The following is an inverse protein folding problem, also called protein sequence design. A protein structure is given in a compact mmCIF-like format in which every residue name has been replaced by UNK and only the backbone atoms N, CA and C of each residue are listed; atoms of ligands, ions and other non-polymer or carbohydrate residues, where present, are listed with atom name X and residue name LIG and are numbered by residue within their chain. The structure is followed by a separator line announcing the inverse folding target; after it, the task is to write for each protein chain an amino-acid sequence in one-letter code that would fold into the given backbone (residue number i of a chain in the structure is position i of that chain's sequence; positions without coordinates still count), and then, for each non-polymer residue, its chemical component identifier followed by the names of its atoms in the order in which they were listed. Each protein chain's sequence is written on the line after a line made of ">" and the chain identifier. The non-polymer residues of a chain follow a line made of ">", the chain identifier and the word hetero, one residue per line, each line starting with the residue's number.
data_IF_785608350415
#
_entry.id   IF_785608350415
#
_cell.length_a   1.000
_cell.length_b   1.000
_cell.length_c   1.000
_cell.angle_alpha   90.00
_cell.angle_beta   90.00
_cell.angle_gamma   90.00
#
_symmetry.space_group_name_H-M   'P 1'
#
loop_
_entity.id
_entity.type
_entity.pdbx_description
1 polymer ?
#
# COMPACT_ATOMS: atom_id res chain seq x y z
N UNK A 1 27.80 74.21 3.76
CA UNK A 1 28.17 74.24 2.53
C UNK A 1 29.43 74.12 1.55
N UNK A 2 29.87 73.24 1.42
CA UNK A 2 30.57 72.72 0.48
C UNK A 2 31.64 73.68 -0.54
N UNK A 3 32.77 74.24 0.11
CA UNK A 3 33.44 75.00 -1.27
C UNK A 3 33.93 74.56 -2.20
N UNK A 4 33.08 72.91 -2.74
CA UNK A 4 32.92 72.68 -4.42
C UNK A 4 32.06 73.45 -4.88
N UNK A 5 30.85 73.91 -4.12
CA UNK A 5 29.77 74.77 -4.87
C UNK A 5 29.68 76.36 -5.12
N UNK A 6 30.67 77.09 -4.56
CA UNK A 6 31.17 78.35 -4.60
C UNK A 6 32.09 78.51 -5.76
N UNK A 7 32.38 77.10 -6.81
CA UNK A 7 33.39 77.81 -7.68
C UNK A 7 32.40 77.84 -8.85
N UNK A 8 31.17 77.44 -8.92
CA UNK A 8 30.12 77.49 -10.24
C UNK A 8 29.28 78.52 -10.54
N UNK A 9 29.75 79.23 -10.05
CA UNK A 9 29.09 80.80 -10.24
C UNK A 9 30.22 81.60 -10.69
N UNK A 10 30.99 81.43 -11.67
CA UNK A 10 32.10 82.37 -12.26
C UNK A 10 32.33 81.65 -13.43
N UNK A 11 31.64 82.06 -14.64
CA UNK A 11 32.16 81.82 -16.39
C UNK A 11 33.73 81.31 -16.17
N UNK A 12 33.67 80.13 -16.71
CA UNK A 12 34.23 79.09 -17.82
C UNK A 12 34.32 77.90 -17.17
N UNK A 13 33.21 77.49 -16.31
CA UNK A 13 33.15 76.10 -15.75
C UNK A 13 33.07 75.39 -16.38
N UNK A 14 33.11 75.18 -17.85
CA UNK A 14 31.93 73.86 -18.37
C UNK A 14 33.52 72.85 -18.30
N UNK A 15 35.00 72.83 -18.04
CA UNK A 15 36.29 71.84 -17.53
C UNK A 15 35.94 71.67 -15.74
N UNK A 16 35.44 71.97 -15.46
CA UNK A 16 35.02 71.70 -13.67
C UNK A 16 33.70 71.02 -13.88
N UNK A 17 32.92 71.62 -14.71
CA UNK A 17 31.59 70.33 -14.34
C UNK A 17 32.23 68.98 -15.62
N UNK A 18 32.54 69.01 -16.68
CA UNK A 18 33.43 67.67 -17.27
C UNK A 18 34.04 67.00 -15.93
N UNK A 19 34.97 67.50 -15.33
CA UNK A 19 35.78 67.11 -14.52
C UNK A 19 35.14 66.27 -13.39
N UNK A 20 34.21 67.02 -12.74
CA UNK A 20 32.61 66.57 -11.68
C UNK A 20 32.35 65.45 -12.51
N UNK A 21 31.90 65.44 -13.74
CA UNK A 21 30.81 64.16 -14.18
C UNK A 21 31.66 62.95 -14.76
N UNK A 22 33.02 62.93 -15.11
CA UNK A 22 34.30 62.27 -14.97
C UNK A 22 33.99 61.17 -14.00
N UNK A 23 34.52 62.29 -12.78
CA UNK A 23 34.73 61.45 -11.64
C UNK A 23 33.56 60.73 -10.97
N UNK A 24 32.51 60.98 -11.44
CA UNK A 24 30.90 60.80 -10.75
C UNK A 24 30.59 59.38 -12.07
N UNK A 25 31.08 59.35 -13.00
CA UNK A 25 30.90 58.86 -13.94
C UNK A 25 31.43 57.20 -13.71
N UNK A 26 33.17 57.22 -13.04
CA UNK A 26 33.95 56.29 -12.58
C UNK A 26 33.62 55.61 -11.82
N UNK A 27 33.22 57.12 -10.92
CA UNK A 27 33.30 55.76 -9.23
C UNK A 27 31.26 55.16 -10.03
N UNK A 28 30.18 55.52 -10.67
CA UNK A 28 29.36 54.58 -10.89
C UNK A 28 29.67 53.16 -11.75
N UNK A 29 30.60 53.23 -12.28
CA UNK A 29 31.46 52.17 -13.29
C UNK A 29 31.99 51.60 -12.42
N UNK A 30 32.99 51.50 -11.91
CA UNK A 30 33.86 51.23 -10.56
C UNK A 30 32.52 50.42 -9.85
N UNK A 31 31.76 51.23 -9.12
CA UNK A 31 30.25 50.07 -8.41
C UNK A 31 29.32 49.21 -9.02
N UNK A 32 29.35 49.75 -10.47
CA UNK A 32 28.68 48.95 -11.03
C UNK A 32 29.21 47.45 -11.76
N UNK A 33 30.60 47.37 -11.55
CA UNK A 33 31.52 46.68 -12.02
C UNK A 33 31.54 45.69 -11.06
N UNK A 34 32.13 46.31 -9.87
CA UNK A 34 32.39 45.60 -8.62
C UNK A 34 30.98 44.54 -8.08
N UNK A 35 29.75 45.28 -7.96
CA UNK A 35 28.30 44.29 -7.94
C UNK A 35 28.51 43.29 -9.14
N UNK A 36 28.46 43.93 -10.15
CA UNK A 36 28.39 42.35 -11.29
C UNK A 36 29.05 41.60 -11.19
N UNK A 37 30.77 41.71 -10.78
CA UNK A 37 31.71 40.66 -10.76
C UNK A 37 31.40 39.61 -9.17
N UNK A 38 30.94 41.02 -8.75
CA UNK A 38 30.14 39.63 -6.88
C UNK A 38 29.04 38.76 -7.78
N UNK A 39 28.35 39.53 -8.30
CA UNK A 39 27.16 38.32 -8.45
C UNK A 39 27.59 37.00 -9.65
N UNK A 40 28.58 37.36 -10.93
CA UNK A 40 28.99 36.41 -11.46
C UNK A 40 29.55 35.41 -10.62
N UNK A 41 30.31 36.15 -9.77
CA UNK A 41 31.03 34.67 -8.78
C UNK A 41 30.48 33.82 -7.96
N UNK A 42 29.33 34.33 -7.85
CA UNK A 42 27.94 33.73 -6.94
C UNK A 42 27.06 32.80 -7.90
N UNK A 43 27.18 33.23 -8.17
CA UNK A 43 26.37 32.53 -10.40
C UNK A 43 27.15 31.32 -10.49
N UNK A 44 28.57 31.46 -11.53
CA UNK A 44 29.57 29.95 -11.17
C UNK A 44 29.57 29.34 -9.93
N UNK A 45 29.47 29.68 -8.76
CA UNK A 45 29.53 28.62 -7.59
C UNK A 45 28.00 27.76 -7.78
N UNK A 46 27.24 28.62 -7.76
CA UNK A 46 25.89 28.06 -7.54
C UNK A 46 25.91 26.91 -8.79
N UNK A 47 26.09 27.64 -9.88
CA UNK A 47 26.40 26.40 -11.42
C UNK A 47 27.17 25.51 -10.87
N UNK A 48 28.35 25.45 -10.62
CA UNK A 48 29.18 24.25 -10.19
C UNK A 48 28.57 23.24 -9.47
N UNK A 49 28.09 23.93 -8.35
CA UNK A 49 27.21 22.85 -6.99
C UNK A 49 26.44 22.61 -8.00
N UNK A 50 25.33 22.54 -8.71
CA UNK A 50 24.27 22.26 -9.26
C UNK A 50 24.79 21.51 -10.15
N UNK A 51 26.09 21.49 -10.78
CA UNK A 51 26.22 20.40 -11.98
C UNK A 51 27.34 19.47 -11.30
N UNK A 52 27.82 19.90 -10.19
CA UNK A 52 28.02 18.40 -8.89
C UNK A 52 27.07 17.46 -8.63
N UNK A 53 25.60 18.24 -8.28
CA UNK A 53 24.37 17.42 -7.79
C UNK A 53 23.99 16.34 -8.92
N UNK A 54 23.82 17.29 -10.30
CA UNK A 54 23.28 16.95 -11.52
C UNK A 54 24.41 15.24 -11.76
N UNK A 55 25.68 15.29 -11.53
CA UNK A 55 26.24 14.15 -12.26
C UNK A 55 26.04 13.09 -10.79
N UNK A 56 25.64 13.38 -9.45
CA UNK A 56 25.53 12.69 -8.93
C UNK A 56 24.28 11.65 -8.67
N UNK A 57 23.07 12.35 -9.11
CA UNK A 57 21.61 11.54 -9.36
C UNK A 57 22.23 11.00 -10.74
N UNK A 58 22.71 11.63 -11.73
CA UNK A 58 22.81 10.39 -12.90
C UNK A 58 23.23 9.02 -12.47
N UNK A 59 24.07 9.46 -11.60
CA UNK A 59 25.01 7.85 -10.83
C UNK A 59 23.62 7.35 -10.00
N UNK A 60 23.19 7.87 -9.01
CA UNK A 60 22.10 7.05 -8.20
C UNK A 60 20.67 7.04 -8.55
N UNK A 61 20.31 7.49 -10.07
CA UNK A 61 19.00 7.13 -10.27
C UNK A 61 19.30 6.01 -10.90
N UNK A 62 19.76 5.28 -11.71
CA UNK A 62 20.10 3.76 -12.31
C UNK A 62 20.63 2.87 -11.23
N UNK A 63 20.86 3.16 -10.30
CA UNK A 63 21.53 2.29 -9.03
C UNK A 63 20.18 2.02 -9.05
N UNK A 64 19.50 2.66 -8.23
CA UNK A 64 18.12 2.88 -7.50
C UNK A 64 17.07 1.55 -8.40
N UNK A 65 16.96 2.26 -9.32
CA UNK A 65 16.52 1.46 -10.44
C UNK A 65 16.45 0.02 -11.05
N UNK A 66 18.04 -0.40 -11.01
CA UNK A 66 18.45 -1.67 -10.63
C UNK A 66 18.24 -2.29 -9.99
N UNK A 67 17.95 -1.77 -8.43
CA UNK A 67 17.65 -2.25 -7.16
C UNK A 67 16.03 -2.68 -7.35
N UNK A 68 15.24 -1.97 -7.67
CA UNK A 68 13.66 -1.63 -8.02
C UNK A 68 13.98 -3.11 -8.45
N UNK A 69 13.81 -3.04 -9.63
CA UNK A 69 14.05 -4.19 -10.33
C UNK A 69 14.13 -5.86 -10.01
N UNK A 70 14.91 -5.74 -9.41
CA UNK A 70 15.56 -7.27 -8.64
C UNK A 70 14.61 -7.38 -7.00
N UNK A 71 13.96 -6.28 -6.64
CA UNK A 71 13.04 -6.40 -5.92
C UNK A 71 11.46 -6.88 -6.18
N UNK A 72 11.60 -6.58 -7.62
CA UNK A 72 10.26 -6.95 -8.25
C UNK A 72 10.20 -8.33 -8.47
N UNK A 73 11.34 -8.77 -9.08
CA UNK A 73 11.61 -10.20 -9.36
C UNK A 73 11.46 -10.95 -7.94
N UNK A 74 12.29 -10.77 -7.03
CA UNK A 74 12.05 -11.46 -5.82
C UNK A 74 10.84 -11.23 -4.82
N UNK A 75 10.13 -10.42 -4.96
CA UNK A 75 8.63 -10.28 -4.67
C UNK A 75 7.63 -10.81 -5.63
N UNK A 76 7.63 -10.86 -6.90
CA UNK A 76 6.78 -12.06 -8.07
C UNK A 76 7.79 -13.65 -7.16
N UNK A 77 8.64 -13.86 -6.76
CA UNK A 77 8.76 -15.10 -6.53
C UNK A 77 7.93 -16.05 -5.57
N UNK A 78 8.39 -14.81 -4.49
CA UNK A 78 7.51 -15.08 -3.18
C UNK A 78 6.19 -15.26 -3.17
N UNK A 79 5.73 -14.39 -4.03
CA UNK A 79 4.17 -14.74 -3.99
C UNK A 79 3.81 -15.54 -4.99
N UNK A 80 4.95 -16.52 -5.55
CA UNK A 80 4.49 -17.41 -6.09
C UNK A 80 4.62 -18.55 -5.50
N UNK A 81 5.08 -18.56 -5.02
CA UNK A 81 5.98 -19.73 -3.74
C UNK A 81 4.78 -20.25 -2.90
N UNK A 82 4.25 -18.71 -2.21
CA UNK A 82 2.99 -18.62 -1.41
C UNK A 82 1.91 -18.72 -1.41
N UNK A 83 1.47 -18.43 -2.98
CA UNK A 83 0.38 -18.74 -3.74
C UNK A 83 0.46 -20.58 -3.56
N UNK A 84 1.47 -21.43 -3.87
CA UNK A 84 1.42 -22.38 -3.94
C UNK A 84 1.16 -23.45 -2.83
N UNK A 85 1.54 -22.57 -2.09
CA UNK A 85 1.84 -23.44 -0.46
C UNK A 85 0.39 -23.24 0.08
N UNK A 86 -0.38 -21.90 -0.45
CA UNK A 86 -1.70 -21.85 0.43
C UNK A 86 -2.50 -23.15 -0.54
N UNK A 87 -2.34 -22.91 -2.06
CA UNK A 87 -3.31 -24.04 -2.83
C UNK A 87 -3.21 -25.24 -2.12
N UNK A 88 -2.02 -25.52 -1.76
CA UNK A 88 -1.71 -27.53 -0.74
C UNK A 88 -2.59 -27.36 0.37
N UNK A 89 -2.70 -26.57 1.35
CA UNK A 89 -3.42 -26.04 2.08
C UNK A 89 -4.98 -26.20 2.23
N UNK A 90 -5.57 -25.49 1.04
CA UNK A 90 -6.85 -24.96 0.54
C UNK A 90 -7.17 -27.16 0.39
N UNK A 91 -6.00 -27.79 -0.41
CA UNK A 91 -6.54 -29.19 -1.00
C UNK A 91 -6.56 -30.13 0.54
N UNK A 92 -5.76 -29.82 1.45
CA UNK A 92 -5.55 -30.53 2.72
C UNK A 92 -6.81 -30.09 3.48
N UNK A 93 -7.34 -29.36 3.55
CA UNK A 93 -8.30 -28.59 4.20
C UNK A 93 -9.67 -29.08 3.90
N UNK A 94 -9.72 -29.13 2.40
CA UNK A 94 -10.90 -29.77 1.82
C UNK A 94 -11.06 -31.25 2.21
N UNK A 95 -10.17 -31.99 1.95
CA UNK A 95 -9.84 -33.23 1.72
C UNK A 95 -10.06 -33.71 3.19
N UNK A 96 -9.64 -32.57 4.51
CA UNK A 96 -10.09 -32.97 5.44
C UNK A 96 -11.39 -32.97 6.03
N UNK A 97 -11.99 -31.98 5.63
CA UNK A 97 -13.55 -31.52 5.82
C UNK A 97 -13.99 -32.83 5.43
N UNK A 98 -13.88 -33.36 3.95
CA UNK A 98 -14.55 -34.68 3.00
C UNK A 98 -14.29 -35.52 3.93
N UNK A 99 -13.51 -36.32 4.33
CA UNK A 99 -13.22 -36.81 5.20
C UNK A 99 -14.00 -37.43 6.44
N UNK A 100 -14.08 -36.07 7.48
CA UNK A 100 -14.90 -35.88 8.78
C UNK A 100 -16.08 -35.90 8.00
N UNK A 101 -16.74 -36.19 7.11
CA UNK A 101 -18.29 -36.10 6.53
C UNK A 101 -18.49 -37.33 5.93
N UNK A 102 -17.84 -38.03 5.79
CA UNK A 102 -18.08 -39.56 5.70
C UNK A 102 -18.78 -40.58 6.42
N UNK A 103 -18.99 -40.24 7.45
CA UNK A 103 -19.65 -40.90 8.48
C UNK A 103 -20.87 -40.30 9.16
N UNK A 104 -21.19 -38.86 8.68
CA UNK A 104 -21.90 -38.12 9.13
C UNK A 104 -23.07 -38.09 7.42
N UNK A 105 -24.81 -38.15 8.44
CA UNK A 105 -25.48 -38.14 7.50
C UNK A 105 -26.39 -37.33 7.78
N UNK A 106 -26.88 -36.15 6.71
CA UNK A 106 -27.66 -35.14 6.98
C UNK A 106 -29.28 -35.06 6.45
N UNK A 107 -30.24 -35.30 7.65
CA UNK A 107 -31.41 -35.76 7.45
C UNK A 107 -31.86 -34.26 7.37
N UNK A 108 -32.92 -33.98 6.55
CA UNK A 108 -33.78 -32.61 6.18
C UNK A 108 -35.31 -32.94 5.98
N UNK A 109 -36.06 -32.37 6.52
CA UNK A 109 -37.60 -32.17 6.71
C UNK A 109 -37.89 -33.22 7.21
N UNK A 110 -37.30 -33.75 9.01
CA UNK A 110 -37.55 -34.35 9.61
C UNK A 110 -38.53 -33.58 11.18
N UNK A 111 -39.62 -34.33 10.68
CA UNK A 111 -41.10 -33.30 11.67
C UNK A 111 -40.82 -33.01 12.89
N UNK A 112 -40.10 -32.05 13.19
CA UNK A 112 -39.27 -31.51 15.07
C UNK A 112 -41.03 -31.02 15.93
N UNK A 113 -40.88 -32.03 16.78
CA UNK A 113 -42.23 -31.44 17.93
C UNK A 113 -40.92 -30.42 18.81
N UNK A 114 -42.56 -29.47 18.95
CA UNK A 114 -41.57 -27.72 19.41
C UNK A 114 -40.74 -28.07 20.72
N UNK A 115 -40.64 -28.92 21.47
CA UNK A 115 -39.67 -28.47 22.57
C UNK A 115 -38.43 -29.53 21.82
N UNK A 116 -36.97 -29.42 22.31
CA UNK A 116 -35.79 -29.50 21.72
C UNK A 116 -35.49 -30.62 22.86
N UNK A 117 -36.12 -32.19 21.82
CA UNK A 117 -36.04 -32.95 22.06
C UNK A 117 -34.25 -33.16 22.57
N UNK A 118 -34.30 -34.65 23.56
CA UNK A 118 -32.77 -34.72 23.81
C UNK A 118 -31.94 -35.56 23.13
N UNK A 119 -31.00 -35.35 23.25
CA UNK A 119 -30.03 -36.08 22.52
C UNK A 119 -30.60 -37.91 22.10
N UNK A 120 -31.22 -38.10 22.71
CA UNK A 120 -31.85 -39.50 23.30
C UNK A 120 -32.94 -40.00 22.16
N UNK A 121 -34.17 -39.11 22.24
CA UNK A 121 -34.95 -38.77 21.26
C UNK A 121 -34.65 -38.66 19.87
N UNK A 122 -33.68 -37.99 19.68
CA UNK A 122 -33.37 -37.49 18.71
C UNK A 122 -32.57 -38.83 17.61
N UNK A 123 -32.19 -39.63 18.35
CA UNK A 123 -31.40 -40.99 18.51
C UNK A 123 -32.40 -42.33 18.05
N UNK A 124 -33.47 -42.22 18.89
CA UNK A 124 -34.54 -43.13 18.91
C UNK A 124 -35.56 -42.53 17.49
N UNK A 125 -35.69 -41.66 16.96
CA UNK A 125 -36.46 -40.86 15.96
C UNK A 125 -35.78 -41.39 14.81
N UNK A 126 -34.25 -41.31 14.72
CA UNK A 126 -33.60 -41.67 13.47
C UNK A 126 -33.51 -43.61 13.35
N UNK A 127 -33.43 -43.76 14.49
CA UNK A 127 -33.41 -45.13 14.39
C UNK A 127 -34.54 -45.64 13.49
N UNK A 128 -36.08 -45.10 14.18
CA UNK A 128 -37.67 -45.45 13.78
C UNK A 128 -37.44 -45.58 12.22
N UNK A 129 -37.22 -44.30 11.92
CA UNK A 129 -36.98 -43.95 10.49
C UNK A 129 -36.58 -44.42 9.66
N UNK A 130 -34.99 -44.71 9.75
CA UNK A 130 -34.43 -45.59 9.09
C UNK A 130 -34.81 -46.94 8.96
N UNK A 131 -34.91 -47.84 10.08
CA UNK A 131 -35.84 -48.99 9.91
C UNK A 131 -37.15 -49.39 8.80
N UNK A 132 -37.91 -48.14 9.02
CA UNK A 132 -39.27 -48.13 8.60
C UNK A 132 -39.17 -47.77 7.03
N UNK A 133 -38.22 -46.66 6.63
CA UNK A 133 -38.63 -46.51 5.30
C UNK A 133 -37.34 -46.70 4.20
N UNK A 134 -35.91 -47.19 5.18
CA UNK A 134 -35.25 -47.55 4.14
C UNK A 134 -34.73 -48.83 4.50
N UNK A 135 -35.38 -49.93 5.25
CA UNK A 135 -35.16 -51.16 5.55
C UNK A 135 -33.75 -51.55 5.87
N UNK A 136 -33.48 -50.47 6.35
CA UNK A 136 -31.57 -51.33 7.04
C UNK A 136 -31.29 -51.30 8.55
N UNK A 137 -31.38 -52.41 8.81
CA UNK A 137 -31.85 -52.75 10.36
C UNK A 137 -30.31 -52.55 11.21
N UNK A 138 -30.99 -50.91 11.79
CA UNK A 138 -29.51 -49.82 12.59
C UNK A 138 -30.65 -50.16 14.34
N UNK A 139 -29.68 -50.03 14.73
CA UNK A 139 -29.76 -49.91 16.21
C UNK A 139 -28.89 -48.10 16.90
N UNK A 140 -29.60 -48.25 18.08
CA UNK A 140 -29.07 -47.41 18.63
C UNK A 140 -27.41 -47.07 18.82
N UNK A 141 -26.82 -48.15 19.21
CA UNK A 141 -25.55 -48.42 19.00
C UNK A 141 -24.78 -48.56 17.73
N UNK A 142 -25.10 -48.14 16.61
CA UNK A 142 -25.02 -48.15 15.76
C UNK A 142 -25.12 -46.51 15.31
N UNK A 143 -25.01 -45.38 16.07
CA UNK A 143 -24.99 -44.13 15.87
C UNK A 143 -24.37 -43.61 17.28
N UNK A 144 -23.20 -42.66 16.87
CA UNK A 144 -22.27 -42.00 17.87
C UNK A 144 -23.11 -40.57 18.14
N UNK A 145 -23.29 -40.01 17.82
CA UNK A 145 -24.69 -38.90 17.77
C UNK A 145 -25.11 -38.53 16.74
N UNK A 146 -26.55 -38.11 17.26
CA UNK A 146 -27.51 -37.78 16.86
C UNK A 146 -27.90 -36.31 17.48
N UNK A 147 -27.88 -35.39 16.86
CA UNK A 147 -28.56 -33.81 17.15
C UNK A 147 -29.32 -33.26 16.19
N UNK A 148 -30.21 -32.38 16.74
CA UNK A 148 -30.77 -31.14 15.30
C UNK A 148 -29.81 -29.89 15.50
N UNK A 149 -29.66 -29.84 13.85
CA UNK A 149 -28.81 -28.13 13.85
C UNK A 149 -29.57 -27.47 13.96
N UNK A 150 -29.27 -26.28 14.67
CA UNK A 150 -29.69 -25.14 15.01
C UNK A 150 -30.58 -24.64 13.99
N UNK A 151 -31.49 -23.67 14.11
CA UNK A 151 -31.93 -22.45 13.15
C UNK A 151 -30.66 -22.04 12.56
N UNK A 152 -30.53 -21.94 10.76
CA UNK A 152 -29.83 -21.11 10.01
C UNK A 152 -30.21 -19.75 10.43
N UNK A 153 -29.40 -18.75 10.70
CA UNK A 153 -29.73 -17.53 10.84
C UNK A 153 -29.58 -16.91 9.60
N UNK A 154 -30.53 -16.98 8.55
CA UNK A 154 -30.17 -16.28 6.60
C UNK A 154 -29.14 -14.72 7.61
N UNK A 155 -28.23 -14.37 7.10
CA UNK A 155 -27.89 -13.11 7.52
C UNK A 155 -26.49 -13.64 7.94
N UNK A 156 -26.00 -14.79 8.52
CA UNK A 156 -24.85 -15.06 9.32
C UNK A 156 -23.98 -15.29 7.67
N UNK A 157 -23.04 -14.81 6.84
CA UNK A 157 -22.37 -15.98 5.74
C UNK A 157 -21.94 -17.25 6.66
N UNK A 158 -21.99 -18.01 5.98
CA UNK A 158 -21.24 -19.32 6.19
C UNK A 158 -19.65 -18.58 6.21
N UNK A 159 -19.37 -18.96 6.98
CA UNK A 159 -17.77 -19.00 6.96
C UNK A 159 -17.80 -19.89 5.41
N UNK A 160 -17.64 -19.23 4.04
CA UNK A 160 -17.11 -19.23 3.34
C UNK A 160 -15.72 -18.44 3.97
N UNK A 161 -14.76 -19.22 3.63
CA UNK A 161 -13.70 -18.62 3.96
C UNK A 161 -13.47 -18.55 2.36
N UNK A 162 -14.08 -17.39 1.73
CA UNK A 162 -13.53 -16.27 0.20
C UNK A 162 -12.72 -15.14 0.99
N UNK A 163 -11.55 -15.72 1.48
CA UNK A 163 -10.26 -14.94 0.93
C UNK A 163 -10.55 -14.26 0.37
N UNK A 164 -11.42 -13.08 -0.13
CA UNK A 164 -11.20 -12.05 -1.26
C UNK A 164 -9.53 -11.87 -1.20
N UNK A 165 -9.39 -11.54 -2.60
CA UNK A 165 -8.03 -11.08 -2.89
C UNK A 165 -8.08 -9.53 -2.96
N UNK A 166 -7.10 -8.98 -1.89
CA UNK A 166 -7.02 -7.40 -1.16
C UNK A 166 -6.75 -6.61 -2.57
N UNK A 167 -7.73 -6.50 -3.94
CA UNK A 167 -7.51 -5.78 -4.84
C UNK A 167 -9.63 -5.32 -5.43
N UNK A 168 -10.48 -4.76 -5.14
CA UNK A 168 -11.20 -4.07 -5.45
C UNK A 168 -11.68 -3.07 -3.94
N UNK A 169 -11.47 -1.65 -4.96
CA UNK A 169 -11.81 -0.70 -4.31
C UNK A 169 -13.50 0.04 -4.01
#
# INVERSE_FOLDING_TARGET
>A
MNAKLSKVLTKDDTSFIEDIFKETVEQLKEKLLGSVLKRLEILEGTVFEQKSDIEFLKTEIPSKDTQIEKLKIEIHATVNEKNKESNKYEEIANTAEQNSRTNNLRMTGVPGDQDRKSLIAVTAQVVSFVNRYLNIPINESNIDIAHRLGKFKQGKQTCNYQIRSPTEC
#
